data_IF_846849025387
#
_entry.id   IF_846849025387
#
_cell.length_a   1.000
_cell.length_b   1.000
_cell.length_c   1.000
_cell.angle_alpha   90.00
_cell.angle_beta   90.00
_cell.angle_gamma   90.00
#
_symmetry.space_group_name_H-M   'P 1'
#
loop_
_entity.id
_entity.type
_entity.pdbx_description
1 polymer ?
#
# COMPACT_ATOMS: atom_id res chain seq x y z
N UNK A 1 6.00 14.71 -31.56
CA UNK A 1 4.59 14.73 -31.40
C UNK A 1 4.76 13.42 -31.54
N UNK A 2 4.13 12.47 -30.66
CA UNK A 2 3.50 11.11 -30.42
C UNK A 2 2.25 11.08 -29.09
N UNK A 3 1.28 11.37 -30.31
CA UNK A 3 -0.61 10.94 -29.37
C UNK A 3 -0.28 9.43 -29.00
N UNK A 4 -0.08 9.09 -27.57
CA UNK A 4 -0.52 7.76 -27.08
C UNK A 4 -2.07 8.30 -26.77
N UNK A 5 -3.25 7.31 -26.78
CA UNK A 5 -4.29 7.40 -26.35
C UNK A 5 -4.56 6.98 -24.45
N UNK A 6 -4.93 8.34 -24.20
CA UNK A 6 -5.17 7.96 -22.36
C UNK A 6 -5.79 6.35 -22.37
N UNK A 7 -5.49 5.37 -21.96
CA UNK A 7 -6.10 4.38 -21.57
C UNK A 7 -6.08 4.74 -20.20
N UNK A 8 -7.53 4.73 -19.40
CA UNK A 8 -8.21 4.82 -18.28
C UNK A 8 -7.63 3.55 -17.60
N UNK A 9 -6.72 3.66 -16.71
CA UNK A 9 -6.00 2.63 -15.78
C UNK A 9 -6.69 2.47 -14.61
N UNK A 10 -7.58 2.12 -13.99
CA UNK A 10 -7.77 1.85 -12.90
C UNK A 10 -6.37 1.29 -12.10
N UNK A 11 -5.49 2.25 -11.19
CA UNK A 11 -4.37 2.17 -10.52
C UNK A 11 -4.18 0.90 -9.59
N UNK A 12 -3.43 0.20 -10.11
CA UNK A 12 -2.83 -0.94 -9.48
C UNK A 12 -2.36 -0.34 -7.82
N UNK A 13 -2.08 1.18 -8.01
CA UNK A 13 -0.91 1.02 -6.27
C UNK A 13 -2.36 1.87 -5.77
N UNK A 14 -3.70 1.98 -5.56
CA UNK A 14 -4.53 2.25 -4.64
C UNK A 14 -5.09 0.54 -4.34
N UNK A 15 -4.76 0.39 -3.01
CA UNK A 15 -4.95 -0.83 -2.25
C UNK A 15 -6.86 -0.67 -2.87
N UNK A 16 -7.42 -1.69 -3.55
CA UNK A 16 -8.21 -1.71 -3.73
C UNK A 16 -9.53 -2.25 -2.47
N UNK A 17 -10.51 -1.46 -2.41
CA UNK A 17 -11.37 -1.39 -1.58
C UNK A 17 -11.03 -3.08 -1.39
N UNK A 18 -10.35 -3.44 -0.47
CA UNK A 18 -10.81 -5.12 0.25
C UNK A 18 -11.92 -4.73 0.95
N UNK A 19 -12.72 -5.74 0.51
CA UNK A 19 -13.57 -6.15 1.19
C UNK A 19 -13.40 -7.14 2.18
N UNK A 20 -13.40 -6.65 3.74
CA UNK A 20 -12.77 -7.47 4.62
C UNK A 20 -13.93 -8.55 4.55
N UNK A 21 -13.60 -10.38 4.89
CA UNK A 21 -14.16 -11.25 4.04
C UNK A 21 -14.47 -11.13 5.84
N UNK A 22 -15.79 -11.68 6.15
CA UNK A 22 -16.09 -12.41 7.37
C UNK A 22 -15.26 -13.09 8.10
N UNK A 23 -14.82 -12.65 9.37
CA UNK A 23 -14.01 -13.49 10.01
C UNK A 23 -14.82 -14.24 10.81
N UNK A 24 -14.84 -15.72 10.50
CA UNK A 24 -15.49 -16.70 11.37
C UNK A 24 -14.88 -16.96 12.90
N UNK A 25 -15.51 -16.07 14.04
CA UNK A 25 -14.87 -15.92 15.46
C UNK A 25 -15.12 -17.54 15.96
N UNK A 26 -13.45 -17.89 15.71
CA UNK A 26 -13.08 -19.54 16.48
C UNK A 26 -12.68 -19.28 17.71
N UNK A 27 -13.05 -19.49 19.05
CA UNK A 27 -12.03 -20.03 20.01
C UNK A 27 -11.00 -19.99 19.97
N UNK A 28 -10.03 -18.22 20.27
CA UNK A 28 -8.40 -18.30 20.69
C UNK A 28 -7.94 -17.14 21.11
N UNK A 29 -8.96 -16.69 21.91
CA UNK A 29 -8.11 -15.55 22.79
C UNK A 29 -6.81 -15.69 23.50
N UNK A 30 -6.17 -17.01 23.47
CA UNK A 30 -4.78 -17.08 23.93
C UNK A 30 -3.74 -16.19 22.98
N UNK A 31 -3.96 -17.36 21.49
CA UNK A 31 -3.05 -16.67 20.46
C UNK A 31 -3.08 -15.50 19.91
N UNK A 32 -4.46 -15.05 19.84
CA UNK A 32 -4.90 -13.22 19.03
C UNK A 32 -4.13 -12.63 20.12
N UNK A 33 -3.90 -12.44 21.43
CA UNK A 33 -3.60 -11.02 22.08
C UNK A 33 -1.52 -11.71 21.88
N UNK A 34 -0.98 -12.38 21.86
CA UNK A 34 0.19 -12.24 21.80
C UNK A 34 0.28 -12.12 20.30
N UNK A 35 -0.35 -11.86 19.35
CA UNK A 35 -0.34 -11.78 18.13
C UNK A 35 -0.08 -9.89 17.90
N UNK A 36 -1.30 -9.52 18.95
CA UNK A 36 -1.95 -8.16 18.59
C UNK A 36 0.11 -7.50 19.29
N UNK A 37 0.33 -7.77 20.22
CA UNK A 37 1.18 -7.23 20.96
C UNK A 37 2.30 -6.79 19.90
N UNK A 38 2.57 -8.12 18.71
CA UNK A 38 3.74 -7.87 17.93
C UNK A 38 3.26 -6.53 16.90
N UNK A 39 2.15 -5.86 16.89
CA UNK A 39 2.16 -4.70 16.14
C UNK A 39 2.12 -3.34 17.38
N UNK A 40 2.00 -3.35 18.05
CA UNK A 40 1.95 -2.27 18.48
C UNK A 40 3.35 -1.58 18.58
N UNK A 41 4.41 -2.10 18.76
CA UNK A 41 5.76 -1.60 18.56
C UNK A 41 5.95 -0.91 17.34
N UNK A 42 5.44 -1.40 16.29
CA UNK A 42 5.86 -0.99 15.17
C UNK A 42 5.07 0.90 14.85
N UNK A 43 3.42 0.22 15.52
CA UNK A 43 2.42 1.35 15.32
C UNK A 43 2.88 2.30 16.59
N UNK A 44 3.29 1.84 17.29
CA UNK A 44 3.96 3.52 18.35
C UNK A 44 5.20 3.98 17.29
N UNK A 45 6.09 3.05 17.22
CA UNK A 45 7.39 3.77 16.70
C UNK A 45 6.77 4.74 15.19
N UNK A 46 5.92 4.65 14.76
CA UNK A 46 4.97 5.36 13.66
C UNK A 46 4.40 6.66 14.33
N UNK A 47 3.83 6.41 15.24
CA UNK A 47 3.07 7.84 15.98
C UNK A 47 4.28 8.33 16.29
N UNK A 48 5.85 7.87 17.01
CA UNK A 48 6.47 8.91 17.52
C UNK A 48 7.67 9.09 16.15
N UNK A 49 7.30 8.84 15.31
CA UNK A 49 8.36 9.41 14.01
C UNK A 49 8.11 10.74 14.11
N UNK A 50 6.81 11.15 14.24
CA UNK A 50 6.39 13.00 14.04
C UNK A 50 6.45 12.73 12.30
N UNK A 51 6.14 12.10 11.52
CA UNK A 51 6.11 11.77 10.24
C UNK A 51 4.69 12.70 10.11
N UNK A 52 3.91 12.69 8.65
CA UNK A 52 2.93 13.27 8.60
C UNK A 52 1.55 12.90 8.06
N UNK A 53 2.30 10.89 8.34
CA UNK A 53 1.21 9.59 8.20
C UNK A 53 1.25 8.74 9.17
N UNK A 54 1.74 8.20 9.84
CA UNK A 54 1.76 7.43 10.73
C UNK A 54 2.22 5.71 9.71
N UNK A 55 0.81 5.92 9.22
CA UNK A 55 0.12 4.47 8.39
C UNK A 55 1.64 4.75 7.48
N UNK A 56 2.05 5.54 6.64
CA UNK A 56 3.21 5.91 5.20
C UNK A 56 3.74 5.45 6.05
N UNK A 57 4.98 5.58 7.35
CA UNK A 57 5.86 5.04 7.75
C UNK A 57 5.63 3.28 7.89
N UNK A 58 4.68 3.18 8.30
CA UNK A 58 4.08 1.32 8.70
C UNK A 58 4.67 0.94 7.00
N UNK A 59 3.71 1.24 6.14
CA UNK A 59 3.89 0.94 4.47
C UNK A 59 5.15 1.03 4.22
N UNK A 60 6.09 1.59 4.29
CA UNK A 60 7.42 2.09 3.91
C UNK A 60 7.90 0.74 4.69
N UNK A 61 8.00 0.91 5.87
CA UNK A 61 9.10 -0.24 6.55
C UNK A 61 8.68 -1.54 6.07
N UNK A 62 7.58 -1.71 6.30
CA UNK A 62 6.87 -3.07 6.46
C UNK A 62 7.20 -3.71 5.08
N UNK A 63 7.64 -2.94 3.57
CA UNK A 63 7.71 -2.78 2.42
C UNK A 63 8.71 -3.68 2.36
N UNK A 64 9.96 -2.42 2.79
CA UNK A 64 11.91 -2.70 2.94
C UNK A 64 11.33 -4.18 3.64
N UNK A 65 10.93 -4.34 4.95
CA UNK A 65 11.31 -5.43 5.25
C UNK A 65 11.14 -6.71 4.48
N UNK A 66 9.70 -6.40 3.95
CA UNK A 66 9.41 -7.72 2.73
C UNK A 66 10.27 -7.61 1.57
N UNK A 67 11.04 -6.58 1.13
CA UNK A 67 12.05 -7.12 0.33
C UNK A 67 13.69 -7.30 0.66
N UNK A 68 13.40 -7.01 1.60
CA UNK A 68 14.95 -7.24 2.63
C UNK A 68 14.44 -8.96 2.68
N UNK A 69 13.24 -9.61 2.87
CA UNK A 69 13.30 -11.02 3.37
C UNK A 69 13.35 -11.95 1.88
N UNK A 70 13.07 -10.71 0.51
CA UNK A 70 13.54 -11.86 -0.65
C UNK A 70 14.67 -11.88 -1.38
N UNK A 71 15.18 -10.45 -1.18
CA UNK A 71 16.09 -9.97 -1.82
C UNK A 71 17.48 -9.79 -0.93
N UNK A 72 17.18 -9.73 0.43
CA UNK A 72 18.48 -9.31 1.60
C UNK A 72 19.79 -10.06 1.21
N UNK A 73 21.07 -10.03 2.31
CA UNK A 73 21.98 -10.81 1.90
C UNK A 73 21.54 -12.28 2.71
N UNK A 74 20.66 -12.31 3.53
CA UNK A 74 19.72 -13.61 3.93
C UNK A 74 18.56 -13.74 3.27
N UNK A 75 18.92 -13.53 1.73
CA UNK A 75 17.18 -13.55 0.75
C UNK A 75 17.19 -15.35 0.88
N UNK A 76 15.65 -15.09 1.52
CA UNK A 76 14.63 -16.51 1.76
C UNK A 76 14.45 -17.02 0.23
N UNK A 77 14.69 -16.27 -0.99
CA UNK A 77 14.29 -16.97 -2.55
C UNK A 77 15.01 -18.15 -2.46
N UNK A 78 15.66 -18.78 -2.12
CA UNK A 78 16.50 -20.16 -2.29
C UNK A 78 15.84 -21.16 -1.53
N UNK A 79 15.11 -20.64 -0.68
CA UNK A 79 13.78 -21.61 0.20
C UNK A 79 12.84 -22.30 -0.73
N UNK A 80 12.52 -23.54 -0.50
CA UNK A 80 11.16 -24.01 -1.81
C UNK A 80 10.09 -23.78 -1.13
N UNK A 81 9.78 -22.99 0.08
CA UNK A 81 8.43 -22.62 0.49
C UNK A 81 8.11 -20.95 -0.54
N UNK A 82 9.39 -20.35 -0.62
CA UNK A 82 8.99 -18.82 -0.30
C UNK A 82 9.50 -18.99 -2.35
N UNK A 83 10.18 -19.70 -3.07
CA UNK A 83 10.34 -20.18 -4.19
C UNK A 83 9.00 -20.37 -4.86
N UNK A 84 8.13 -21.32 -4.30
CA UNK A 84 7.02 -21.79 -4.43
C UNK A 84 6.16 -20.93 -4.24
N UNK A 85 6.12 -20.20 -3.48
CA UNK A 85 5.13 -18.58 -3.39
C UNK A 85 5.21 -17.55 -4.27
N UNK A 86 6.38 -17.28 -5.05
CA UNK A 86 7.16 -16.29 -5.78
C UNK A 86 6.34 -16.78 -6.91
N UNK A 87 6.89 -18.16 -7.11
CA UNK A 87 6.61 -18.82 -8.62
C UNK A 87 4.71 -18.83 -8.94
N UNK A 88 3.93 -18.61 -7.65
CA UNK A 88 2.90 -18.63 -7.97
C UNK A 88 2.03 -17.18 -7.91
N UNK A 89 2.31 -16.28 -7.27
CA UNK A 89 2.00 -15.21 -7.14
C UNK A 89 2.52 -14.03 -8.16
N UNK A 90 3.63 -14.56 -8.30
CA UNK A 90 4.79 -13.33 -8.88
C UNK A 90 4.89 -11.98 -8.39
N UNK A 91 5.26 -10.89 -9.19
CA UNK A 91 5.55 -9.78 -8.83
C UNK A 91 4.81 -8.36 -9.44
N UNK A 92 4.22 -7.51 -9.24
CA UNK A 92 3.49 -6.71 -9.82
C UNK A 92 4.70 -5.62 -10.37
N UNK A 93 3.75 -4.77 -11.47
CA UNK A 93 4.68 -4.39 -12.02
C UNK A 93 5.85 -3.09 -11.16
N UNK A 94 5.24 -2.54 -10.04
CA UNK A 94 5.52 -1.40 -9.52
C UNK A 94 6.62 -2.66 -8.37
N UNK A 95 6.41 -3.23 -7.79
CA UNK A 95 7.37 -4.29 -7.45
C UNK A 95 8.27 -4.84 -7.74
N UNK A 96 8.00 -5.19 -9.27
CA UNK A 96 9.82 -5.51 -10.07
C UNK A 96 10.73 -4.26 -10.10
N UNK A 97 9.64 -3.37 -10.54
CA UNK A 97 10.56 -1.77 -10.49
C UNK A 97 11.71 -1.42 -9.44
N UNK A 98 10.97 -1.91 -8.02
CA UNK A 98 11.44 -2.08 -6.52
C UNK A 98 12.80 -3.04 -6.22
N UNK A 99 12.23 -3.95 -7.09
CA UNK A 99 13.12 -5.05 -6.75
C UNK A 99 14.76 -5.02 -8.07
N UNK A 100 14.37 -4.55 -8.94
CA UNK A 100 15.33 -3.92 -9.82
C UNK A 100 16.79 -2.64 -9.10
N UNK A 101 15.44 -1.91 -8.55
CA UNK A 101 16.27 -0.92 -8.23
C UNK A 101 17.33 -1.37 -6.71
N UNK A 102 16.39 -2.15 -5.67
CA UNK A 102 17.06 -2.70 -5.05
C UNK A 102 18.52 -3.54 -5.08
N UNK A 103 18.85 -3.89 -6.21
CA UNK A 103 20.55 -4.00 -6.64
C UNK A 103 21.06 -5.32 -6.59
N UNK A 104 20.01 -6.69 -6.20
CA UNK A 104 20.60 -7.98 -5.77
C UNK A 104 20.06 -8.21 -7.60
N UNK A 105 20.81 -8.49 -8.53
CA UNK A 105 20.39 -8.87 -9.91
C UNK A 105 20.22 -9.95 -9.67
N UNK A 106 21.63 -10.98 -8.95
CA UNK A 106 21.68 -12.51 -9.23
C UNK A 106 20.56 -13.07 -8.38
N UNK A 107 19.82 -12.38 -7.51
CA UNK A 107 18.46 -12.99 -6.60
C UNK A 107 17.21 -12.82 -7.56
N UNK A 108 17.30 -11.56 -8.22
CA UNK A 108 16.26 -11.11 -9.28
C UNK A 108 16.04 -11.96 -10.54
N UNK A 109 17.60 -12.51 -10.83
CA UNK A 109 17.97 -13.75 -12.21
C UNK A 109 17.21 -15.13 -11.79
N UNK A 110 17.53 -15.51 -9.98
CA UNK A 110 16.98 -16.76 -9.64
C UNK A 110 15.57 -17.23 -9.57
N UNK A 111 14.71 -15.86 -8.95
CA UNK A 111 13.37 -15.62 -9.21
C UNK A 111 12.73 -15.76 -10.35
N UNK A 112 13.37 -14.83 -11.28
CA UNK A 112 13.19 -14.76 -12.45
C UNK A 112 12.86 -16.36 -13.50
N UNK A 113 14.39 -17.05 -13.39
CA UNK A 113 14.29 -18.08 -13.66
C UNK A 113 13.25 -19.30 -13.71
N UNK A 114 12.70 -19.64 -11.87
CA UNK A 114 12.01 -20.41 -11.64
C UNK A 114 10.18 -20.02 -12.05
N UNK A 115 9.77 -18.63 -12.18
CA UNK A 115 8.83 -17.61 -12.05
C UNK A 115 8.62 -18.25 -14.18
N UNK A 116 9.69 -17.70 -14.96
CA UNK A 116 9.45 -18.12 -16.26
C UNK A 116 8.70 -19.42 -16.69
N UNK A 117 9.68 -20.52 -16.03
CA UNK A 117 9.80 -22.29 -16.34
C UNK A 117 8.31 -22.17 -16.22
N UNK A 118 7.97 -22.08 -15.00
CA UNK A 118 6.30 -22.08 -14.26
C UNK A 118 5.22 -21.40 -15.47
N UNK A 119 5.33 -20.52 -15.72
CA UNK A 119 4.54 -19.43 -16.76
C UNK A 119 5.04 -19.66 -18.50
N UNK A 120 5.69 -20.28 -18.81
CA UNK A 120 5.97 -21.01 -19.84
C UNK A 120 5.22 -22.29 -20.17
N UNK A 121 5.08 -23.35 -19.00
CA UNK A 121 4.07 -24.54 -18.59
C UNK A 121 3.14 -23.92 -18.80
N UNK A 122 2.21 -23.24 -17.78
CA UNK A 122 0.74 -22.73 -18.09
C UNK A 122 0.25 -21.96 -19.43
N UNK A 123 1.18 -20.97 -20.05
CA UNK A 123 1.05 -20.65 -21.21
C UNK A 123 0.78 -21.29 -22.16
N UNK A 124 1.46 -22.50 -22.48
CA UNK A 124 1.71 -23.63 -23.34
C UNK A 124 0.10 -24.88 -22.94
N UNK A 125 -0.14 -24.38 -21.46
CA UNK A 125 -1.50 -25.74 -20.91
C UNK A 125 -2.61 -24.77 -21.75
N UNK A 126 -2.89 -23.04 -21.51
CA UNK A 126 -3.48 -22.24 -21.93
C UNK A 126 -4.47 -22.18 -23.48
N UNK A 127 -2.59 -22.11 -24.75
CA UNK A 127 -3.04 -22.27 -25.63
C UNK A 127 -3.59 -23.33 -26.00
N UNK A 128 -2.83 -24.27 -25.42
CA UNK A 128 -3.58 -26.10 -26.28
C UNK A 128 -4.95 -25.83 -25.83
N UNK A 129 -5.43 -24.99 -24.96
CA UNK A 129 -7.16 -25.40 -24.57
C UNK A 129 -7.77 -24.19 -25.23
N UNK A 130 -7.02 -22.90 -26.23
CA UNK A 130 -7.66 -21.99 -26.58
C UNK A 130 -8.24 -22.46 -27.78
N UNK A 131 -9.92 -21.91 -28.18
CA UNK A 131 -10.38 -22.05 -29.50
C UNK A 131 -11.29 -20.90 -29.36
N UNK A 132 -10.80 -19.76 -30.82
CA UNK A 132 -11.16 -18.90 -30.79
C UNK A 132 -12.74 -19.19 -31.11
N UNK A 133 -13.43 -18.07 -30.06
CA UNK A 133 -15.29 -17.68 -30.78
C UNK A 133 -15.81 -17.11 -32.19
N UNK A 134 -17.02 -17.49 -32.02
CA UNK A 134 -17.16 -16.76 -33.72
C UNK A 134 -17.91 -15.84 -32.82
N UNK A 135 -17.48 -14.48 -33.39
CA UNK A 135 -18.61 -13.43 -32.90
C UNK A 135 -19.43 -12.87 -33.90
N UNK A 136 -20.75 -12.81 -33.63
CA UNK A 136 -21.94 -12.51 -34.48
C UNK A 136 -21.16 -11.13 -34.99
N UNK A 137 -21.97 -10.49 -36.90
CA UNK A 137 -21.93 -9.51 -36.80
C UNK A 137 -22.40 -8.33 -36.15
N UNK A 138 -23.50 -8.76 -35.23
CA UNK A 138 -24.47 -8.06 -34.20
C UNK A 138 -23.95 -7.90 -33.83
N UNK A 139 -23.00 -8.77 -32.66
CA UNK A 139 -22.64 -8.32 -31.84
C UNK A 139 -21.36 -7.36 -31.62
N UNK A 140 -20.62 -7.57 -32.96
CA UNK A 140 -19.30 -6.49 -33.45
C UNK A 140 -19.85 -4.99 -33.52
N UNK A 141 -20.98 -4.77 -34.49
CA UNK A 141 -22.14 -3.73 -34.56
C UNK A 141 -22.08 -3.09 -33.02
N UNK A 142 -22.67 -3.82 -31.90
CA UNK A 142 -23.23 -3.31 -30.93
C UNK A 142 -21.96 -3.27 -30.03
N UNK A 143 -20.97 -3.32 -30.32
CA UNK A 143 -19.77 -3.57 -29.15
C UNK A 143 -19.96 -4.30 -28.10
N UNK A 144 -21.05 -5.06 -27.87
CA UNK A 144 -21.08 -6.24 -27.16
C UNK A 144 -19.80 -6.73 -26.61
N UNK A 145 -19.25 -6.65 -25.62
CA UNK A 145 -18.06 -7.48 -25.43
C UNK A 145 -18.79 -8.55 -25.26
N UNK A 146 -18.67 -9.70 -26.08
CA UNK A 146 -18.43 -11.13 -26.14
C UNK A 146 -17.72 -11.73 -25.06
N UNK A 147 -18.19 -13.09 -25.16
CA UNK A 147 -17.82 -13.76 -23.71
C UNK A 147 -15.85 -13.13 -23.77
N UNK A 148 -15.96 -13.61 -22.48
CA UNK A 148 -14.25 -12.92 -21.87
C UNK A 148 -13.42 -13.63 -22.90
N UNK A 149 -12.38 -13.35 -23.67
CA UNK A 149 -11.13 -14.35 -24.27
C UNK A 149 -11.07 -14.87 -22.86
N UNK A 150 -10.57 -16.37 -22.86
CA UNK A 150 -9.92 -17.27 -21.77
C UNK A 150 -8.26 -16.69 -21.54
N UNK A 151 -7.64 -16.81 -22.99
CA UNK A 151 -6.33 -15.97 -22.34
C UNK A 151 -6.18 -14.38 -21.86
N UNK A 152 -7.32 -13.63 -22.34
CA UNK A 152 -7.31 -12.29 -21.25
C UNK A 152 -7.64 -12.26 -19.84
N UNK A 153 -8.49 -13.58 -19.40
CA UNK A 153 -8.82 -13.85 -18.30
C UNK A 153 -7.71 -14.30 -17.61
N UNK A 154 -6.76 -15.25 -18.27
CA UNK A 154 -5.55 -15.51 -17.17
C UNK A 154 -4.63 -14.72 -17.34
N UNK A 155 -4.44 -13.89 -18.15
CA UNK A 155 -3.39 -12.84 -18.19
C UNK A 155 -4.13 -12.23 -17.00
N UNK A 156 -4.55 -11.66 -17.11
CA UNK A 156 -5.69 -10.95 -16.17
C UNK A 156 -5.77 -11.09 -14.44
N UNK A 157 -5.91 -12.62 -14.29
CA UNK A 157 -5.19 -13.14 -13.46
C UNK A 157 -3.64 -13.19 -12.70
N UNK A 158 -3.29 -13.07 -13.54
CA UNK A 158 -2.24 -13.37 -13.36
C UNK A 158 -1.23 -11.87 -12.72
N UNK A 159 -1.88 -10.65 -13.62
CA UNK A 159 -1.28 -9.56 -13.42
C UNK A 159 -2.31 -9.18 -11.96
N UNK A 160 -2.82 -9.66 -11.32
CA UNK A 160 -3.88 -9.64 -9.87
C UNK A 160 -3.20 -10.10 -8.83
N UNK A 161 -2.21 -11.23 -8.80
CA UNK A 161 -1.68 -11.09 -8.03
C UNK A 161 -0.31 -10.57 -7.61
N UNK A 162 0.54 -10.77 -6.42
CA UNK A 162 2.02 -9.96 -6.23
C UNK A 162 2.21 -10.28 -4.42
N UNK A 163 3.83 -11.23 -4.69
CA UNK A 163 3.98 -11.58 -3.54
C UNK A 163 4.35 -10.98 -2.18
N UNK A 164 4.40 -9.52 -2.75
CA UNK A 164 4.72 -8.57 -1.79
C UNK A 164 3.46 -7.82 -1.28
N UNK A 165 2.87 -7.65 -2.09
CA UNK A 165 0.90 -6.59 -2.09
C UNK A 165 0.32 -7.73 -1.17
N UNK A 166 0.43 -8.93 -1.13
CA UNK A 166 -0.39 -9.81 -0.66
C UNK A 166 -0.05 -10.16 1.04
N UNK A 167 1.39 -10.17 1.01
CA UNK A 167 2.07 -9.99 2.40
C UNK A 167 2.02 -9.05 3.11
N UNK A 168 2.34 -7.45 2.03
CA UNK A 168 1.79 -6.31 2.50
C UNK A 168 0.18 -6.11 3.06
N UNK A 169 -0.53 -6.49 2.47
CA UNK A 169 -1.82 -5.96 2.69
C UNK A 169 -2.56 -6.88 3.68
N UNK A 170 -2.05 -7.99 4.14
CA UNK A 170 -2.06 -8.84 5.89
C UNK A 170 -1.22 -8.49 6.55
N UNK A 171 -0.54 -7.62 6.35
CA UNK A 171 -0.01 -6.85 7.72
C UNK A 171 -0.63 -5.79 7.88
N UNK A 172 -1.11 -5.36 7.09
CA UNK A 172 -1.46 -3.83 7.01
C UNK A 172 -3.07 -3.95 7.37
N UNK A 173 -3.55 -5.10 7.48
CA UNK A 173 -4.90 -4.89 8.11
C UNK A 173 -4.80 -5.14 9.38
N UNK A 174 -3.93 -5.77 9.98
CA UNK A 174 -3.04 -5.99 11.52
C UNK A 174 -2.74 -4.83 12.05
N UNK A 175 -2.55 -3.82 11.44
CA UNK A 175 -2.12 -2.57 11.60
C UNK A 175 -3.30 -1.78 11.85
N UNK A 176 -4.29 -1.72 11.58
CA UNK A 176 -5.48 -1.43 11.24
C UNK A 176 -5.88 -1.50 13.21
N UNK A 177 -6.00 -3.17 12.75
CA UNK A 177 -6.90 -4.01 14.04
C UNK A 177 -6.16 -3.45 15.06
N UNK A 178 -5.18 -3.21 15.34
CA UNK A 178 -3.61 -2.88 16.63
C UNK A 178 -4.06 -1.49 16.64
N UNK A 179 -4.28 -0.45 15.91
CA UNK A 179 -4.73 1.01 16.14
C UNK A 179 -5.93 1.18 17.09
N UNK A 180 -6.72 0.44 16.25
CA UNK A 180 -8.44 0.53 17.01
C UNK A 180 -8.50 -0.39 18.24
N UNK A 181 -7.68 -1.08 18.63
CA UNK A 181 -7.24 -2.29 20.25
C UNK A 181 -6.57 -0.97 20.73
N UNK A 182 -5.36 -0.20 20.23
CA UNK A 182 -4.65 0.89 21.17
C UNK A 182 -5.53 1.62 21.44
N UNK A 183 -6.46 2.38 20.28
CA UNK A 183 -7.08 3.42 20.71
C UNK A 183 -8.11 3.43 21.71
N UNK A 184 -8.56 1.79 21.84
CA UNK A 184 -9.60 1.64 23.01
C UNK A 184 -8.83 1.54 24.58
N UNK A 185 -8.03 0.72 24.63
CA UNK A 185 -7.33 0.30 25.61
C UNK A 185 -6.09 0.98 26.47
N UNK A 186 -5.51 1.72 25.85
CA UNK A 186 -4.56 2.42 26.12
C UNK A 186 -4.65 4.27 25.84
N UNK A 187 -4.68 5.10 26.94
CA UNK A 187 -4.98 6.24 27.32
C UNK A 187 -3.55 7.09 26.54
N UNK A 188 -2.79 6.64 26.66
CA UNK A 188 -1.22 7.21 26.16
C UNK A 188 -1.24 7.20 24.69
N UNK A 189 -1.47 6.20 23.66
CA UNK A 189 -1.74 6.30 22.86
C UNK A 189 -2.61 6.93 22.26
N UNK A 190 -4.09 7.43 22.62
CA UNK A 190 -5.42 8.37 22.12
C UNK A 190 -4.46 9.91 22.49
N UNK A 191 -3.62 10.20 23.50
CA UNK A 191 -3.00 11.35 23.47
C UNK A 191 -1.71 11.42 22.29
N UNK A 192 -0.86 10.65 22.07
CA UNK A 192 -0.08 10.65 20.69
C UNK A 192 -0.98 10.98 19.79
N UNK A 193 -2.26 9.97 19.05
CA UNK A 193 -2.91 10.60 18.02
C UNK A 193 -2.91 11.97 18.43
N UNK A 194 -3.48 12.68 19.20
CA UNK A 194 -4.38 14.17 18.96
C UNK A 194 -2.91 15.24 19.07
N UNK A 195 -1.52 14.56 19.17
CA UNK A 195 -0.28 15.20 18.62
C UNK A 195 0.20 14.95 17.67
N UNK A 196 -0.36 14.10 16.84
CA UNK A 196 0.27 13.79 15.83
C UNK A 196 0.00 14.69 14.64
N UNK A 197 0.93 14.21 13.54
CA UNK A 197 0.37 15.23 12.40
C UNK A 197 -0.98 14.84 11.74
N UNK A 198 -1.89 14.23 12.05
CA UNK A 198 -3.04 13.23 11.44
C UNK A 198 -2.26 12.19 10.64
N UNK A 199 -3.29 12.32 9.00
CA UNK A 199 -2.75 11.11 8.63
C UNK A 199 -3.00 11.32 6.95
N UNK A 200 -2.84 11.22 5.98
CA UNK A 200 -2.88 11.32 4.07
C UNK A 200 -4.40 10.81 3.90
N UNK A 201 -4.92 11.26 2.84
CA UNK A 201 -6.08 11.13 2.89
C UNK A 201 -6.50 9.47 2.58
N UNK A 202 -5.67 8.69 1.95
CA UNK A 202 -5.68 7.21 2.09
C UNK A 202 -6.26 6.84 3.14
N UNK A 203 -5.03 6.99 3.84
CA UNK A 203 -4.87 6.39 5.48
C UNK A 203 -6.42 7.23 6.44
N UNK A 204 -6.68 8.38 6.24
CA UNK A 204 -8.01 9.00 6.96
C UNK A 204 -8.88 8.10 6.24
N UNK A 205 -9.27 7.44 5.29
CA UNK A 205 -10.57 6.77 4.84
C UNK A 205 -10.48 5.87 5.29
N UNK A 206 -9.22 4.95 5.82
CA UNK A 206 -8.67 3.68 6.04
C UNK A 206 -9.53 3.44 7.28
N UNK A 207 -9.16 4.46 8.58
CA UNK A 207 -9.17 4.64 9.44
C UNK A 207 -10.59 4.89 10.43
N UNK A 208 -11.82 5.60 8.90
CA UNK A 208 -12.88 5.87 8.82
C UNK A 208 -13.73 4.56 8.83
N UNK A 209 -13.31 3.70 7.73
CA UNK A 209 -13.54 2.18 7.41
C UNK A 209 -13.21 1.53 8.89
N UNK A 210 -11.94 1.55 9.45
CA UNK A 210 -11.62 0.69 10.53
C UNK A 210 -12.42 1.03 11.80
N UNK A 211 -13.22 2.61 11.70
CA UNK A 211 -13.65 3.17 13.08
C UNK A 211 -15.25 2.28 12.83
N UNK A 212 -15.49 2.66 12.12
CA UNK A 212 -16.81 1.42 11.65
C UNK A 212 -16.60 0.19 11.82
N UNK A 213 -15.86 -0.23 11.75
CA UNK A 213 -15.71 -2.44 11.90
C UNK A 213 -15.55 -2.66 13.48
N UNK A 214 -14.48 -1.85 14.36
CA UNK A 214 -14.03 -2.07 15.49
C UNK A 214 -14.36 -1.25 16.78
N UNK A 215 -15.28 -0.47 16.38
CA UNK A 215 -15.47 0.85 17.82
C UNK A 215 -17.37 0.57 17.90
N UNK A 216 -17.48 0.83 19.45
CA UNK A 216 -19.00 0.95 18.94
C UNK A 216 -19.60 2.13 18.76
N UNK A 217 -20.84 2.56 19.00
CA UNK A 217 -21.18 3.76 18.49
C UNK A 217 -20.74 4.59 19.46
N UNK A 218 -20.87 4.65 20.54
CA UNK A 218 -20.10 5.69 21.44
C UNK A 218 -18.24 6.41 21.33
N UNK A 219 -17.76 5.23 21.37
CA UNK A 219 -15.90 5.41 20.95
C UNK A 219 -16.17 5.96 19.20
N UNK A 220 -16.79 5.60 18.46
CA UNK A 220 -16.79 5.97 16.76
C UNK A 220 -17.31 7.48 17.49
N UNK A 221 -18.23 7.93 17.75
CA UNK A 221 -18.50 9.24 17.66
C UNK A 221 -16.84 10.41 18.11
N UNK A 222 -16.79 9.46 19.28
CA UNK A 222 -15.74 10.05 19.91
C UNK A 222 -14.49 10.22 19.10
N UNK A 223 -14.33 8.92 18.48
CA UNK A 223 -13.27 9.42 17.89
C UNK A 223 -13.46 10.09 16.41
N UNK A 224 -14.51 10.01 15.32
CA UNK A 224 -14.50 10.76 14.64
C UNK A 224 -14.79 12.05 14.85
N UNK A 225 -14.68 12.90 16.10
CA UNK A 225 -14.89 14.26 16.12
C UNK A 225 -13.12 14.27 16.75
N UNK A 226 -12.11 13.67 17.54
CA UNK A 226 -10.85 13.72 17.39
C UNK A 226 -10.29 13.70 15.59
N UNK A 227 -10.34 12.96 15.12
CA UNK A 227 -9.78 12.57 13.77
C UNK A 227 -10.01 13.52 13.20
N UNK A 228 -11.77 13.88 12.96
CA UNK A 228 -11.29 15.16 12.00
C UNK A 228 -10.97 16.53 12.45
N UNK A 229 -11.03 17.16 13.62
CA UNK A 229 -10.15 18.24 14.08
C UNK A 229 -8.84 17.69 13.46
N UNK A 230 -8.28 16.50 14.26
CA UNK A 230 -6.90 16.51 14.08
C UNK A 230 -6.69 16.54 12.67
N UNK A 231 -7.47 16.11 11.57
CA UNK A 231 -7.28 16.36 9.95
C UNK A 231 -7.37 17.66 9.68
N UNK A 232 -8.41 18.73 9.87
CA UNK A 232 -8.93 19.98 9.66
C UNK A 232 -7.88 20.79 9.62
N UNK A 233 -7.11 20.69 11.38
CA UNK A 233 -6.02 21.94 11.66
C UNK A 233 -4.87 20.71 10.95
N UNK A 234 -4.56 19.84 10.60
CA UNK A 234 -3.01 19.63 9.89
C UNK A 234 -3.23 19.99 8.37
N UNK A 235 -4.37 19.94 8.03
CA UNK A 235 -4.21 20.53 6.13
C UNK A 235 -4.18 21.76 6.09
N UNK A 236 -5.21 22.53 6.82
CA UNK A 236 -4.39 24.00 7.72
C UNK A 236 -3.07 24.28 7.33
N UNK A 237 -2.40 23.83 8.29
CA UNK A 237 -1.11 23.56 8.45
C UNK A 237 -0.68 23.34 7.41
N UNK A 238 -0.94 22.47 6.59
CA UNK A 238 0.23 22.19 5.61
C UNK A 238 -0.14 23.34 4.50
N UNK A 239 -1.35 23.99 4.51
CA UNK A 239 -1.71 25.10 3.40
C UNK A 239 -0.90 26.48 3.55
N UNK A 240 -0.55 26.56 5.08
CA UNK A 240 0.14 27.18 5.07
C UNK A 240 1.43 27.18 4.84
N UNK A 241 1.91 26.02 4.80
CA UNK A 241 3.28 25.64 4.56
C UNK A 241 3.70 25.64 3.05
N UNK A 242 3.09 25.14 2.54
CA UNK A 242 2.88 25.39 0.97
C UNK A 242 3.04 27.01 0.41
N UNK A 243 2.04 27.80 1.08
CA UNK A 243 1.94 29.11 0.37
C UNK A 243 3.30 29.83 0.99
N UNK A 244 3.95 29.76 2.49
CA UNK A 244 4.98 30.42 3.19
C UNK A 244 6.28 29.55 1.46
N UNK A 245 6.47 28.40 1.11
CA UNK A 245 7.03 27.70 0.41
C UNK A 245 6.72 28.59 -0.85
N UNK A 246 5.87 29.16 -1.20
CA UNK A 246 6.14 30.25 -2.55
C UNK A 246 6.07 30.99 -2.74
N UNK A 247 5.89 32.19 -1.24
CA UNK A 247 6.13 33.18 -0.65
C UNK A 247 7.64 33.67 -0.84
N UNK A 248 8.60 32.35 -0.23
CA UNK A 248 9.85 32.63 -0.25
C UNK A 248 10.88 32.73 -1.39
N UNK A 249 9.92 32.03 -2.45
CA UNK A 249 10.29 32.78 -4.13
C UNK A 249 10.41 33.95 -4.69
N UNK A 250 9.94 34.85 -3.29
CA UNK A 250 9.56 36.45 -3.76
C UNK A 250 11.00 36.77 -3.12
N UNK A 251 11.30 38.11 -3.93
CA UNK A 251 12.61 38.54 -4.13
C UNK A 251 12.28 39.34 -2.19
N UNK A 252 11.54 39.76 -1.74
CA UNK A 252 10.96 40.69 -0.89
C UNK A 252 11.60 39.50 0.51
N UNK A 253 11.00 38.04 0.07
CA UNK A 253 11.08 37.24 0.95
C UNK A 253 12.48 36.46 1.18
N UNK A 254 13.53 36.66 0.29
CA UNK A 254 14.52 36.07 0.28
C UNK A 254 15.37 35.62 1.19
N UNK A 255 15.36 36.83 2.31
CA UNK A 255 16.41 36.36 3.01
C UNK A 255 15.74 36.36 4.73
N UNK A 256 14.25 35.57 4.83
CA UNK A 256 13.44 35.36 5.47
C UNK A 256 13.79 33.57 6.14
N UNK A 257 13.21 33.71 7.25
CA UNK A 257 13.68 32.24 7.45
C UNK A 257 12.59 31.41 6.64
N UNK A 258 12.64 29.84 6.12
CA UNK A 258 11.72 28.89 5.66
C UNK A 258 11.02 28.71 6.67
N UNK A 259 11.38 28.91 8.07
CA UNK A 259 10.75 27.84 9.03
C UNK A 259 10.21 26.19 9.00
N UNK A 260 8.87 25.86 8.37
CA UNK A 260 8.51 24.69 8.06
C UNK A 260 8.48 23.94 6.92
N UNK A 261 8.72 25.26 5.97
CA UNK A 261 8.37 24.83 4.48
C UNK A 261 9.08 24.01 3.94
N UNK A 262 10.63 24.13 3.76
CA UNK A 262 11.27 23.62 2.88
C UNK A 262 10.84 22.29 2.13
N UNK A 263 10.41 21.55 2.98
CA UNK A 263 10.04 20.53 2.42
C UNK A 263 8.31 20.31 2.35
N UNK A 264 7.76 21.51 2.30
CA UNK A 264 6.59 21.01 2.26
C UNK A 264 6.01 20.88 0.77
N UNK A 265 6.21 20.63 -0.31
CA UNK A 265 6.16 20.02 -1.58
C UNK A 265 5.68 18.51 -1.21
N UNK A 266 7.18 18.07 -0.58
CA UNK A 266 6.99 16.74 -0.69
C UNK A 266 6.04 15.96 0.16
N UNK A 267 5.98 17.18 1.57
CA UNK A 267 4.98 16.55 2.60
C UNK A 267 3.27 17.22 2.03
N UNK A 268 3.11 17.88 1.32
CA UNK A 268 1.59 18.14 0.49
C UNK A 268 1.45 17.08 -0.01
N UNK A 269 2.38 16.71 -1.26
CA UNK A 269 2.38 15.29 -1.93
C UNK A 269 1.53 14.00 -1.10
N UNK A 270 2.49 13.59 0.04
CA UNK A 270 2.12 12.49 0.61
C UNK A 270 0.92 12.76 1.51
N UNK A 271 0.69 14.30 1.93
CA UNK A 271 -1.18 13.97 3.05
C UNK A 271 -1.70 14.14 1.32
N UNK A 272 -1.79 14.20 0.59
CA UNK A 272 -3.25 14.15 -0.77
C UNK A 272 -3.01 12.76 -1.32
N UNK A 273 -1.81 11.82 -0.77
CA UNK A 273 -2.10 11.01 -1.95
C UNK A 273 -0.79 9.56 -1.30
N UNK A 274 -0.76 9.60 -0.28
CA UNK A 274 0.37 8.88 0.48
C UNK A 274 1.61 8.62 0.07
N UNK A 275 2.11 7.81 0.61
CA UNK A 275 4.05 7.50 0.54
C UNK A 275 4.83 8.63 0.25
N UNK A 276 5.74 9.04 0.26
CA UNK A 276 6.67 10.48 0.69
C UNK A 276 7.38 10.25 -0.80
N UNK A 277 7.42 11.34 -1.46
CA UNK A 277 7.83 11.23 -2.94
C UNK A 277 9.29 11.24 -2.85
N UNK A 278 10.21 11.84 -1.48
CA UNK A 278 11.65 11.75 -1.87
C UNK A 278 12.05 10.46 -0.71
N UNK A 279 10.69 9.49 -0.58
CA UNK A 279 11.64 8.25 -0.23
C UNK A 279 12.68 7.94 -0.50
N UNK A 280 13.37 7.09 -0.73
CA UNK A 280 15.32 6.87 -0.92
C UNK A 280 14.42 5.60 -1.54
N UNK A 281 14.91 5.09 -2.53
CA UNK A 281 14.50 3.44 -3.29
C UNK A 281 15.55 2.48 -2.25
N UNK A 282 15.07 1.64 -2.33
CA UNK A 282 15.46 0.25 -1.19
C UNK A 282 16.26 -0.29 -1.52
N UNK A 283 17.30 -0.36 -1.09
CA UNK A 283 18.89 -1.04 -1.33
C UNK A 283 18.96 -2.11 -0.32
N UNK A 284 19.99 -3.48 -1.23
CA UNK A 284 20.58 -4.58 -0.16
C UNK A 284 21.65 -3.40 0.99
N UNK A 285 21.53 -3.70 1.64
CA UNK A 285 22.27 -3.84 3.20
C UNK A 285 23.67 -4.87 2.93
#
# INVERSE_FOLDING_TARGET
>A
MNNYPAVRRKNPGTAGFYVIGEYVAGDRKGKAAMKEKLYEIPLNDAMDAGEECPFCFLERKAEQELMDFVLGSCASYMESDTRAATDQEGFCRTHQKKMFDYGNALGNGWILKTYYKKLLKEMKEEFNHFAPQKISLKDRLMKKSGNENSIREWVTSKEKTCYICDRFSKRYERYVATFFHLYKNDSAFREKLKKSKGFCFHHFGDLCSGADQYLGDGERKEFYSVLFQLMEENMERMSGDIDWFIEKYDYLNRDADWKQSKDAVQRGMQKIRGGYPADPVYKMK
#
